data_IF_129109252093
#
_entry.id   IF_129109252093
#
_cell.length_a   1.000
_cell.length_b   1.000
_cell.length_c   1.000
_cell.angle_alpha   90.00
_cell.angle_beta   90.00
_cell.angle_gamma   90.00
#
_symmetry.space_group_name_H-M   'P 1'
#
loop_
_entity.id
_entity.type
_entity.pdbx_description
1 polymer ?
#
# COMPACT_ATOMS: atom_id res chain seq x y z
N UNK A 1 0.65 5.78 16.90
CA UNK A 1 1.28 7.47 17.18
C UNK A 1 0.37 8.41 16.54
N UNK A 2 0.15 9.39 17.28
CA UNK A 2 -0.74 10.60 17.12
C UNK A 2 -0.33 11.52 16.24
N UNK A 3 -0.91 12.66 16.13
CA UNK A 3 -0.19 13.87 15.24
C UNK A 3 0.85 13.85 15.22
N UNK A 4 1.56 14.36 14.09
CA UNK A 4 3.24 14.47 14.32
C UNK A 4 3.33 15.68 13.39
N UNK A 5 4.78 16.69 14.02
CA UNK A 5 5.31 17.74 13.81
C UNK A 5 5.32 17.69 12.38
N UNK A 6 5.35 17.05 11.55
CA UNK A 6 5.38 17.27 9.90
C UNK A 6 3.83 17.26 9.56
N UNK A 7 3.05 16.90 9.86
CA UNK A 7 1.70 16.51 9.49
C UNK A 7 1.23 17.08 8.89
N UNK A 8 0.57 17.21 7.31
CA UNK A 8 0.13 18.45 6.70
C UNK A 8 -1.43 18.34 6.48
N UNK A 9 -2.15 19.12 7.84
CA UNK A 9 -3.59 19.09 8.20
C UNK A 9 -4.17 19.91 7.13
N UNK A 10 -4.80 19.46 7.04
CA UNK A 10 -5.99 20.08 5.54
C UNK A 10 -7.25 20.64 6.46
N UNK A 11 -7.74 21.57 5.62
CA UNK A 11 -9.14 22.24 6.03
C UNK A 11 -10.16 22.33 5.35
N UNK A 12 -10.09 21.92 4.30
CA UNK A 12 -10.66 21.60 3.17
C UNK A 12 -10.90 20.33 1.86
N UNK A 13 -12.15 19.92 1.53
CA UNK A 13 -11.57 19.71 -0.29
C UNK A 13 -10.90 19.60 -0.97
N UNK A 14 -10.88 21.08 -1.29
CA UNK A 14 -9.78 22.26 -2.16
C UNK A 14 -8.46 21.80 -2.08
N UNK A 15 -7.86 22.03 -0.56
CA UNK A 15 -6.51 21.94 0.04
C UNK A 15 -6.40 20.27 0.38
N UNK A 16 -7.40 19.37 0.21
CA UNK A 16 -6.94 17.74 0.14
C UNK A 16 -6.60 17.59 -1.06
N UNK A 17 -7.47 17.99 -2.32
CA UNK A 17 -7.31 17.84 -3.96
C UNK A 17 -5.76 18.65 -4.44
N UNK A 18 -5.30 19.52 -3.53
CA UNK A 18 -4.23 20.38 -3.81
C UNK A 18 -2.78 19.33 -3.03
N UNK A 19 -2.84 18.97 -2.09
CA UNK A 19 -1.75 18.37 -1.34
C UNK A 19 -1.37 17.02 -1.86
N UNK A 20 -2.52 16.22 -2.20
CA UNK A 20 -2.26 15.09 -3.01
C UNK A 20 -1.64 14.87 -4.18
N UNK A 21 -1.76 16.43 -4.84
CA UNK A 21 -1.15 16.19 -6.31
C UNK A 21 0.48 17.32 -6.01
N UNK A 22 1.05 17.47 -4.61
CA UNK A 22 2.21 18.05 -4.54
C UNK A 22 3.54 17.50 -5.05
N UNK A 23 4.29 18.34 -6.09
CA UNK A 23 5.53 17.82 -6.63
C UNK A 23 4.99 16.57 -8.01
N UNK A 24 4.00 17.14 -8.35
CA UNK A 24 3.15 16.27 -9.59
C UNK A 24 3.88 16.53 -10.81
N UNK A 25 4.41 18.12 -10.98
CA UNK A 25 4.71 18.37 -12.65
C UNK A 25 6.68 17.85 -12.54
N UNK A 26 6.65 17.20 -13.41
CA UNK A 26 8.05 16.80 -13.62
C UNK A 26 8.63 16.98 -14.63
N UNK A 27 10.08 18.13 -14.82
CA UNK A 27 10.52 18.99 -16.07
C UNK A 27 10.81 18.08 -16.91
N UNK A 28 11.73 16.41 -16.89
CA UNK A 28 12.19 15.88 -17.65
C UNK A 28 11.39 15.27 -18.59
N UNK A 29 10.05 15.19 -18.14
CA UNK A 29 9.09 14.19 -19.28
C UNK A 29 8.14 15.39 -19.58
N UNK A 30 7.88 16.80 -19.20
CA UNK A 30 7.29 18.04 -19.02
C UNK A 30 5.67 17.08 -18.62
N UNK A 31 5.39 16.38 -17.82
CA UNK A 31 4.15 16.35 -17.19
C UNK A 31 3.82 16.10 -15.87
N UNK A 32 2.47 16.06 -15.07
CA UNK A 32 2.16 15.93 -14.13
C UNK A 32 2.10 14.60 -14.68
N UNK A 33 3.21 14.10 -13.28
CA UNK A 33 3.44 12.78 -13.14
C UNK A 33 3.91 12.70 -11.99
N UNK A 34 3.09 13.05 -10.50
CA UNK A 34 3.41 12.70 -9.18
C UNK A 34 4.33 11.04 -9.10
N UNK A 35 5.81 10.89 -8.94
CA UNK A 35 6.18 9.56 -8.42
C UNK A 35 6.04 9.00 -7.11
N UNK A 36 4.56 9.78 -6.68
CA UNK A 36 4.24 9.17 -5.04
C UNK A 36 2.69 7.83 -5.42
N UNK A 37 3.10 7.23 -4.11
CA UNK A 37 2.30 6.35 -3.71
C UNK A 37 1.47 6.55 -2.35
N UNK A 38 -0.08 6.21 -2.54
CA UNK A 38 -0.79 6.55 -1.33
C UNK A 38 -1.26 5.57 -0.63
N UNK A 39 -1.57 6.15 0.66
CA UNK A 39 -2.07 4.52 1.55
C UNK A 39 -2.56 5.27 2.58
N UNK A 40 -4.21 5.32 2.25
CA UNK A 40 -5.32 5.89 3.42
C UNK A 40 -5.69 5.09 4.26
N UNK A 41 -5.66 5.39 5.98
CA UNK A 41 -5.68 4.78 6.86
C UNK A 41 -7.17 5.67 7.78
N UNK A 42 -8.23 5.05 7.99
CA UNK A 42 -9.30 5.86 8.92
C UNK A 42 -9.20 6.18 10.38
N UNK A 43 -7.80 5.74 11.14
CA UNK A 43 -7.41 6.50 12.08
C UNK A 43 -6.12 6.99 11.99
N UNK A 44 -5.51 8.30 11.94
CA UNK A 44 -4.68 8.64 12.46
C UNK A 44 -3.26 8.25 13.17
N UNK A 45 -3.63 7.39 13.97
CA UNK A 45 -3.04 6.20 15.01
C UNK A 45 -2.67 5.14 14.56
N UNK A 46 -3.11 4.63 13.83
CA UNK A 46 -2.81 3.20 12.77
C UNK A 46 -1.82 3.45 11.89
N UNK A 47 -0.47 2.24 13.04
CA UNK A 47 0.76 2.17 12.65
C UNK A 47 0.52 1.81 11.04
N UNK A 48 1.59 1.54 10.36
CA UNK A 48 1.93 0.68 8.99
C UNK A 48 2.61 -1.21 9.22
N UNK A 49 1.39 -1.49 10.16
CA UNK A 49 1.89 -3.04 10.61
C UNK A 49 1.85 -3.83 9.00
N UNK A 50 2.41 -4.45 8.85
CA UNK A 50 1.66 -5.82 7.70
C UNK A 50 0.39 -6.68 8.51
N UNK A 51 -0.27 -7.93 7.77
CA UNK A 51 -1.02 -8.24 8.62
C UNK A 51 0.04 -9.55 9.11
N UNK A 52 0.89 -10.19 8.48
CA UNK A 52 1.83 -10.97 9.73
C UNK A 52 2.19 -10.52 10.72
N UNK A 53 2.34 -9.01 10.80
CA UNK A 53 2.45 -8.03 12.32
C UNK A 53 1.76 -8.57 12.92
N UNK A 54 0.88 -8.58 12.36
CA UNK A 54 -0.60 -8.37 12.95
C UNK A 54 -1.33 -9.64 13.58
N UNK A 55 -0.18 -10.32 13.51
CA UNK A 55 -0.88 -12.04 13.96
C UNK A 55 0.28 -11.66 15.38
N UNK A 56 0.95 -11.33 15.60
CA UNK A 56 1.73 -11.34 16.64
C UNK A 56 2.90 -12.58 17.32
N UNK A 57 3.18 -12.73 18.38
CA UNK A 57 3.91 -13.92 18.23
C UNK A 57 5.23 -14.03 17.91
N UNK A 58 5.86 -15.50 17.42
CA UNK A 58 6.88 -16.09 16.51
C UNK A 58 6.45 -15.61 15.16
N UNK A 59 6.07 -14.37 14.57
CA UNK A 59 5.57 -14.42 13.01
C UNK A 59 6.44 -14.28 12.04
N UNK A 60 7.93 -13.99 11.94
CA UNK A 60 9.06 -14.37 11.44
C UNK A 60 8.86 -15.54 11.19
N UNK A 61 8.94 -16.62 11.53
CA UNK A 61 9.06 -18.36 11.54
C UNK A 61 8.12 -18.62 10.69
N UNK A 62 6.72 -17.95 10.95
CA UNK A 62 5.77 -18.37 10.69
C UNK A 62 5.50 -18.02 8.77
N UNK A 63 6.69 -17.36 8.68
CA UNK A 63 6.24 -16.19 6.81
C UNK A 63 5.89 -17.65 5.73
N UNK A 64 7.22 -18.38 6.06
CA UNK A 64 7.63 -19.56 4.81
C UNK A 64 6.62 -20.40 5.28
N UNK A 65 6.13 -20.83 6.42
CA UNK A 65 5.25 -21.67 6.29
C UNK A 65 3.75 -21.20 6.20
N UNK A 66 3.17 -20.04 6.10
CA UNK A 66 2.36 -19.74 5.29
C UNK A 66 2.09 -20.18 4.04
N UNK A 67 3.29 -19.17 3.03
CA UNK A 67 3.61 -19.44 1.78
C UNK A 67 3.39 -20.83 1.61
N UNK A 68 4.18 -21.76 1.94
CA UNK A 68 4.49 -23.04 2.06
C UNK A 68 3.02 -23.83 1.56
N UNK A 69 2.30 -23.41 2.80
CA UNK A 69 0.71 -23.98 2.94
C UNK A 69 -0.04 -23.88 1.74
N UNK A 70 0.13 -22.55 2.06
CA UNK A 70 -1.26 -22.04 0.72
C UNK A 70 -0.51 -22.17 -0.80
N UNK A 71 0.56 -22.08 -0.95
CA UNK A 71 1.34 -23.18 -2.42
C UNK A 71 0.56 -24.52 -2.82
N UNK A 72 0.63 -25.39 -1.18
CA UNK A 72 0.24 -26.63 -1.41
C UNK A 72 -1.41 -26.93 -1.36
N UNK A 73 -2.20 -26.36 -1.04
CA UNK A 73 -3.68 -26.38 -1.05
C UNK A 73 -4.62 -25.42 -1.77
N UNK A 74 -3.35 -24.50 -2.36
CA UNK A 74 -4.38 -23.30 -3.31
C UNK A 74 -4.13 -23.87 -4.65
N UNK A 75 -2.90 -24.38 -5.10
CA UNK A 75 -2.56 -25.40 -6.28
C UNK A 75 -3.85 -25.57 -7.06
N UNK A 76 -5.16 -26.28 -6.33
CA UNK A 76 -6.07 -27.35 -6.84
C UNK A 76 -7.04 -25.77 -7.85
N UNK A 77 -7.21 -24.93 -7.51
CA UNK A 77 -8.11 -23.71 -7.89
C UNK A 77 -6.73 -22.64 -8.88
N UNK A 78 -5.49 -23.08 -8.82
CA UNK A 78 -4.77 -22.12 -9.63
C UNK A 78 -4.49 -23.06 -10.73
N UNK A 79 -4.78 -22.70 -12.01
CA UNK A 79 -3.46 -23.83 -13.40
C UNK A 79 -2.56 -23.92 -13.33
N UNK A 80 -1.83 -23.10 -12.82
CA UNK A 80 -0.22 -22.62 -13.10
C UNK A 80 0.75 -23.16 -11.78
N UNK A 81 1.26 -24.04 -11.51
CA UNK A 81 1.75 -24.31 -10.45
C UNK A 81 3.26 -24.04 -10.51
N UNK A 82 3.51 -23.03 -11.91
CA UNK A 82 5.00 -23.14 -12.11
C UNK A 82 5.12 -21.44 -11.58
N UNK A 83 4.49 -20.90 -11.11
CA UNK A 83 4.47 -19.22 -11.00
C UNK A 83 5.65 -19.38 -9.74
N UNK A 84 6.33 -17.91 -10.16
CA UNK A 84 7.07 -17.26 -9.22
C UNK A 84 6.83 -17.26 -7.39
N UNK A 85 7.31 -17.39 -6.31
CA UNK A 85 7.02 -17.11 -5.08
C UNK A 85 6.61 -15.99 -5.10
N UNK A 86 6.98 -14.66 -5.44
CA UNK A 86 6.66 -13.27 -5.50
C UNK A 86 5.05 -13.44 -6.00
N UNK A 87 4.65 -14.12 -7.48
CA UNK A 87 3.17 -13.95 -7.92
C UNK A 87 2.51 -14.77 -6.73
N UNK A 88 2.95 -15.86 -5.93
CA UNK A 88 2.24 -16.60 -5.09
C UNK A 88 2.06 -15.45 -3.89
N UNK A 89 2.97 -15.03 -3.59
CA UNK A 89 2.64 -13.65 -2.17
C UNK A 89 1.78 -12.66 -2.59
N UNK A 90 1.60 -12.09 -3.82
CA UNK A 90 0.50 -11.27 -4.16
C UNK A 90 -0.97 -12.33 -4.11
N UNK A 91 -0.98 -12.90 -4.92
CA UNK A 91 -2.27 -13.98 -4.60
C UNK A 91 -2.76 -14.03 -3.25
N UNK A 92 -1.49 -14.68 -2.43
CA UNK A 92 -1.90 -14.52 -1.15
C UNK A 92 -2.85 -13.27 -0.16
N UNK A 93 -1.79 -12.59 -0.61
CA UNK A 93 -2.59 -11.13 0.00
C UNK A 93 -3.50 -10.61 -0.38
N UNK A 94 -3.94 -11.00 -1.53
CA UNK A 94 -5.62 -10.79 -2.32
C UNK A 94 -6.26 -11.95 -1.64
N UNK A 95 -6.08 -12.78 -1.17
CA UNK A 95 -7.07 -13.77 -0.93
C UNK A 95 -7.17 -13.63 1.30
N UNK A 96 -6.27 -12.83 1.55
CA UNK A 96 -6.32 -11.90 2.84
C UNK A 96 -5.63 -13.31 3.92
N UNK A 97 -4.59 -14.14 3.29
CA UNK A 97 -3.46 -14.53 3.96
C UNK A 97 -2.45 -13.65 5.04
N UNK A 98 -2.14 -13.73 6.04
CA UNK A 98 -0.98 -12.76 6.48
C UNK A 98 0.15 -12.80 5.60
N UNK A 99 0.55 -11.78 5.24
CA UNK A 99 1.74 -10.98 4.33
C UNK A 99 2.18 -10.48 5.39
N UNK A 100 4.13 -10.36 4.73
CA UNK A 100 4.33 -8.90 5.25
C UNK A 100 4.17 -7.72 4.01
N UNK A 101 3.78 -7.97 2.67
CA UNK A 101 2.92 -6.78 2.10
C UNK A 101 2.08 -5.91 2.88
N UNK A 102 2.57 -4.64 2.27
CA UNK A 102 1.32 -3.73 2.56
C UNK A 102 0.84 -3.32 0.89
N UNK A 103 -0.40 -2.92 1.49
CA UNK A 103 -1.26 -2.19 -0.24
C UNK A 103 -0.63 -0.90 -0.17
N UNK A 104 -0.48 -0.22 -1.31
CA UNK A 104 -0.58 0.92 -1.67
C UNK A 104 -1.48 1.39 -3.29
N UNK A 105 -1.83 2.55 -3.45
CA UNK A 105 -1.99 2.85 -4.49
C UNK A 105 -1.97 3.61 -5.53
N UNK A 106 -1.82 4.14 -6.52
CA UNK A 106 -1.27 5.36 -7.39
C UNK A 106 -2.28 6.64 -7.34
N UNK A 107 -3.67 6.01 -6.87
CA UNK A 107 -4.43 6.66 -7.00
C UNK A 107 -4.94 7.79 -5.98
N UNK A 108 -5.11 9.02 -5.60
CA UNK A 108 -5.12 9.59 -4.26
C UNK A 108 -6.58 9.54 -3.84
N UNK A 109 -7.27 9.46 -4.48
CA UNK A 109 -8.94 9.21 -4.24
C UNK A 109 -9.15 7.81 -4.35
N UNK A 110 -8.22 6.66 -4.62
CA UNK A 110 -8.73 5.73 -4.00
C UNK A 110 -8.09 5.74 -2.64
N UNK A 111 -6.82 6.14 -2.00
CA UNK A 111 -6.26 6.39 -0.67
C UNK A 111 -7.48 6.95 0.03
N UNK A 112 -8.33 7.96 -0.26
CA UNK A 112 -8.93 8.87 0.01
C UNK A 112 -10.35 7.47 0.63
N UNK A 113 -10.80 7.17 -0.59
CA UNK A 113 -11.56 5.91 -0.05
C UNK A 113 -11.23 5.33 1.32
N UNK A 114 -10.08 4.26 1.24
CA UNK A 114 -9.56 3.86 2.28
C UNK A 114 -9.57 4.52 3.38
N UNK A 115 -9.69 5.55 3.45
CA UNK A 115 -9.41 6.47 4.91
C UNK A 115 -10.96 6.98 5.39
N UNK A 116 -11.71 6.74 4.40
CA UNK A 116 -13.58 6.82 4.72
C UNK A 116 -14.51 5.61 4.55
N UNK A 117 -13.56 4.28 4.74
CA UNK A 117 -14.47 3.55 4.42
C UNK A 117 -15.06 2.61 5.76
N UNK A 118 -14.22 2.88 7.04
CA UNK A 118 -14.81 2.67 8.11
C UNK A 118 -15.86 4.02 9.16
N UNK A 119 -16.81 3.47 8.79
CA UNK A 119 -18.13 4.87 9.50
C UNK A 119 -17.73 4.62 11.40
N UNK A 120 -17.35 3.32 11.47
CA UNK A 120 -16.95 3.87 12.83
C UNK A 120 -15.81 4.34 13.36
N UNK A 121 -15.16 4.95 12.68
CA UNK A 121 -13.81 5.39 12.73
C UNK A 121 -14.09 6.83 12.39
N UNK A 122 -15.49 7.78 11.88
CA UNK A 122 -15.76 9.05 11.96
C UNK A 122 -15.65 10.00 12.83
N UNK A 123 -15.68 9.33 13.86
CA UNK A 123 -15.13 10.41 14.59
C UNK A 123 -13.55 10.91 15.16
N UNK A 124 -13.12 9.97 14.44
CA UNK A 124 -11.31 10.36 14.28
C UNK A 124 -10.94 10.64 12.97
N UNK A 125 -9.48 12.01 13.27
CA UNK A 125 -8.88 11.95 12.21
C UNK A 125 -8.18 10.78 11.33
N UNK A 126 -8.85 10.87 9.77
CA UNK A 126 -8.14 9.94 8.92
C UNK A 126 -6.63 10.34 8.52
N UNK A 127 -5.67 9.55 7.80
CA UNK A 127 -4.66 9.98 7.10
C UNK A 127 -4.23 9.39 6.32
N UNK A 128 -3.59 10.06 4.76
CA UNK A 128 -3.31 9.38 3.62
C UNK A 128 -1.44 9.44 3.82
N UNK A 129 -1.00 8.40 3.90
CA UNK A 129 0.44 8.27 3.63
C UNK A 129 0.72 8.54 2.62
N UNK A 130 1.73 9.31 1.90
CA UNK A 130 2.15 9.58 0.50
C UNK A 130 3.81 9.30 0.31
N UNK A 131 4.03 8.18 0.08
CA UNK A 131 5.63 7.76 -0.53
C UNK A 131 6.38 7.66 -1.47
N UNK A 132 7.20 8.37 -2.09
CA UNK A 132 7.89 8.36 -3.12
C UNK A 132 8.74 7.51 -3.39
N UNK A 133 7.82 6.49 -4.12
CA UNK A 133 8.51 5.28 -4.64
C UNK A 133 9.60 5.17 -5.55
N UNK A 134 9.77 6.76 -5.90
CA UNK A 134 11.01 6.11 -7.20
C UNK A 134 12.12 6.50 -6.15
N UNK A 135 12.46 7.45 -5.43
CA UNK A 135 13.52 7.98 -4.46
C UNK A 135 14.25 6.49 -3.73
N UNK A 136 13.00 5.53 -3.19
CA UNK A 136 13.15 4.61 -2.18
C UNK A 136 13.97 3.49 -3.09
N UNK A 137 14.29 3.34 -4.23
CA UNK A 137 15.77 2.73 -5.34
C UNK A 137 16.85 3.02 -4.40
N UNK A 138 16.93 4.74 -4.61
CA UNK A 138 18.48 5.23 -4.12
C UNK A 138 18.49 4.12 -2.41
N UNK A 139 18.20 3.21 -1.76
CA UNK A 139 18.66 2.59 -0.78
C UNK A 139 18.64 1.22 -0.85
N UNK A 140 18.12 0.74 -2.23
CA UNK A 140 17.92 -0.45 -2.66
C UNK A 140 19.46 -1.30 -3.01
N UNK A 141 19.70 -2.45 -2.68
CA UNK A 141 21.21 -2.90 -2.89
C UNK A 141 21.14 -2.74 -4.42
N UNK A 142 22.75 -3.18 -4.96
CA UNK A 142 22.82 -2.63 -6.14
C UNK A 142 22.08 -4.34 -6.78
N UNK A 143 22.47 -5.13 -6.60
CA UNK A 143 21.47 -6.37 -7.49
C UNK A 143 19.99 -6.07 -7.60
N UNK A 144 19.18 -5.60 -6.98
CA UNK A 144 18.15 -4.86 -7.08
C UNK A 144 18.31 -3.60 -7.77
N UNK A 145 18.88 -2.89 -7.76
CA UNK A 145 18.93 -1.72 -8.46
C UNK A 145 19.17 -1.99 -10.17
N UNK A 146 20.40 -2.96 -10.44
CA UNK A 146 20.57 -3.17 -11.74
C UNK A 146 19.70 -3.58 -12.49
N UNK A 147 18.39 -4.50 -11.76
CA UNK A 147 17.39 -4.92 -11.98
C UNK A 147 16.25 -3.94 -13.03
N UNK A 148 16.37 -3.02 -12.04
CA UNK A 148 15.21 -1.92 -12.87
C UNK A 148 16.07 -1.20 -13.68
N UNK A 149 17.43 -0.73 -13.62
CA UNK A 149 18.40 -0.09 -14.41
C UNK A 149 17.93 -0.87 -15.75
N UNK A 150 18.43 -1.94 -15.83
CA UNK A 150 18.22 -2.57 -17.28
C UNK A 150 17.00 -2.69 -17.88
N UNK A 151 15.60 -2.93 -16.76
CA UNK A 151 14.58 -2.88 -17.08
C UNK A 151 13.82 -1.14 -17.71
N UNK A 152 14.63 -0.41 -17.24
CA UNK A 152 14.28 1.38 -17.32
C UNK A 152 12.63 1.13 -16.54
N UNK A 153 12.99 0.48 -15.43
CA UNK A 153 11.58 0.39 -14.83
C UNK A 153 11.85 1.41 -13.42
N UNK A 154 10.27 2.24 -13.17
CA UNK A 154 10.31 2.57 -11.83
C UNK A 154 9.91 1.96 -10.46
N UNK A 155 9.21 0.26 -11.19
CA UNK A 155 8.39 -0.67 -9.96
C UNK A 155 9.13 -1.97 -10.45
N UNK A 156 9.16 -2.99 -9.33
CA UNK A 156 9.29 -4.06 -10.01
C UNK A 156 7.99 -4.97 -10.39
N UNK A 157 8.35 -5.85 -10.65
CA UNK A 157 7.43 -6.55 -11.04
C UNK A 157 7.59 -8.16 -10.63
N UNK A 158 6.67 -9.36 -10.55
CA UNK A 158 6.77 -10.53 -10.05
C UNK A 158 8.11 -11.05 -10.59
N UNK A 159 8.33 -11.12 -12.12
CA UNK A 159 9.38 -11.66 -12.83
C UNK A 159 10.28 -10.80 -12.54
N UNK A 160 10.25 -9.58 -12.80
CA UNK A 160 11.58 -9.04 -12.06
C UNK A 160 12.30 -9.36 -11.06
N UNK A 161 11.58 -9.46 -9.59
CA UNK A 161 11.98 -10.04 -8.67
C UNK A 161 12.62 -11.02 -8.36
N UNK A 162 11.48 -12.25 -9.02
CA UNK A 162 12.06 -13.46 -9.06
C UNK A 162 13.37 -13.73 -9.77
N UNK A 163 14.26 -12.76 -10.69
CA UNK A 163 15.48 -13.02 -11.35
C UNK A 163 16.71 -12.49 -10.05
N UNK A 164 15.76 -11.53 -8.94
CA UNK A 164 16.67 -10.66 -8.10
C UNK A 164 16.94 -11.52 -7.09
N UNK A 165 15.46 -12.01 -6.65
CA UNK A 165 15.40 -12.88 -5.23
C UNK A 165 14.39 -13.61 -5.30
N UNK A 166 14.84 -15.27 -5.21
CA UNK A 166 13.89 -15.92 -5.22
C UNK A 166 12.57 -16.05 -4.19
N UNK A 167 13.39 -15.85 -2.87
CA UNK A 167 12.50 -15.98 -1.85
C UNK A 167 12.35 -14.67 -0.78
N UNK A 168 10.81 -14.37 -0.54
CA UNK A 168 10.65 -12.96 0.14
C UNK A 168 11.92 -13.16 1.11
N UNK A 169 12.22 -13.95 1.86
CA UNK A 169 12.65 -14.20 3.16
C UNK A 169 14.07 -13.91 2.97
N UNK A 170 14.72 -14.08 1.67
CA UNK A 170 16.10 -14.25 1.63
C UNK A 170 16.22 -12.51 1.17
N UNK A 171 15.51 -11.39 1.24
CA UNK A 171 15.77 -9.92 0.95
C UNK A 171 16.68 -9.07 2.24
N UNK A 172 16.91 -9.99 3.40
CA UNK A 172 17.52 -9.55 4.78
C UNK A 172 18.91 -9.76 3.99
N UNK A 173 19.66 -10.26 3.72
CA UNK A 173 20.83 -11.31 3.23
C UNK A 173 21.03 -10.70 1.79
N UNK A 174 20.24 -9.67 1.30
CA UNK A 174 20.96 -9.34 -0.33
C UNK A 174 22.00 -8.63 -0.45
N UNK A 175 21.78 -7.35 1.25
CA UNK A 175 23.41 -6.47 0.69
C UNK A 175 24.61 -7.15 1.37
N UNK A 176 24.51 -8.19 2.26
CA UNK A 176 25.37 -8.73 2.47
C UNK A 176 26.05 -9.87 1.44
N UNK A 177 25.14 -10.40 0.75
CA UNK A 177 25.78 -11.17 -0.43
C UNK A 177 26.34 -10.30 -1.54
N UNK A 178 25.89 -9.16 -1.72
CA UNK A 178 26.59 -8.18 -2.44
C UNK A 178 27.81 -7.39 -1.80
N UNK A 179 28.31 -7.66 -0.54
CA UNK A 179 29.43 -7.24 -0.14
C UNK A 179 28.94 -5.82 0.54
N UNK A 180 27.72 -5.11 0.42
CA UNK A 180 27.21 -4.05 1.19
C UNK A 180 27.00 -3.87 2.58
N UNK A 181 27.14 -3.00 2.80
CA UNK A 181 25.78 -2.24 4.29
C UNK A 181 25.14 -3.38 4.68
N UNK A 182 24.78 -3.72 6.27
CA UNK A 182 23.35 -4.60 5.96
C UNK A 182 22.23 -3.59 6.88
N UNK A 183 21.80 -2.87 5.78
CA UNK A 183 20.70 -1.76 6.09
C UNK A 183 19.65 -2.11 5.64
N UNK A 184 18.48 -2.05 6.35
CA UNK A 184 17.32 -2.30 5.61
C UNK A 184 16.43 -1.00 4.79
N UNK A 185 15.84 -2.29 3.42
CA UNK A 185 15.72 -1.57 3.01
C UNK A 185 14.02 -1.64 2.37
N UNK A 186 13.06 -0.80 1.42
CA UNK A 186 11.52 -0.62 1.33
C UNK A 186 11.57 -1.28 -0.43
N UNK A 187 11.20 -1.57 -1.00
CA UNK A 187 10.81 -2.21 -2.16
C UNK A 187 9.38 -1.81 -2.88
N UNK A 188 8.78 -1.94 -3.91
CA UNK A 188 7.88 -1.95 -4.66
C UNK A 188 7.34 -2.63 -5.71
N UNK A 189 6.06 -3.09 -5.83
CA UNK A 189 6.27 -4.49 -6.87
C UNK A 189 5.04 -4.22 -7.32
N UNK A 190 4.30 -4.42 -8.34
CA UNK A 190 3.35 -3.95 -9.10
C UNK A 190 2.64 -6.06 -9.42
N UNK A 191 1.93 -6.27 -8.57
CA UNK A 191 1.02 -7.32 -8.60
C UNK A 191 0.85 -8.06 -10.24
N UNK A 192 0.87 -9.14 -10.50
CA UNK A 192 -0.12 -9.37 -11.16
C UNK A 192 -1.47 -9.30 -11.43
N UNK A 193 -2.18 -8.69 -12.64
CA UNK A 193 -3.30 -8.61 -12.70
C UNK A 193 -4.11 -9.69 -12.93
N UNK A 194 -4.58 -10.31 -11.23
CA UNK A 194 -4.75 -11.26 -10.74
C UNK A 194 -6.29 -11.43 -11.15
N UNK A 195 -6.84 -10.16 -10.85
CA UNK A 195 -8.60 -9.71 -10.56
C UNK A 195 -8.90 -8.48 -11.33
N UNK A 196 -9.98 -8.24 -11.19
CA UNK A 196 -10.09 -6.70 -11.18
C UNK A 196 -10.19 -5.93 -10.15
N UNK A 197 -10.26 -6.58 -8.74
CA UNK A 197 -9.65 -5.92 -7.35
C UNK A 197 -8.86 -5.29 -7.85
N UNK A 198 -7.52 -5.96 -7.94
CA UNK A 198 -6.08 -5.44 -8.07
C UNK A 198 -6.37 -4.31 -8.94
N UNK A 199 -6.83 -4.05 -10.61
CA UNK A 199 -7.07 -3.35 -11.50
C UNK A 199 -7.71 -2.00 -10.82
N UNK A 200 -8.75 -2.16 -10.24
CA UNK A 200 -9.42 -1.19 -10.12
C UNK A 200 -9.22 -0.40 -9.04
N UNK A 201 -8.14 -1.04 -8.25
CA UNK A 201 -7.07 -0.02 -7.33
C UNK A 201 -5.99 0.70 -7.19
N UNK A 202 -6.23 0.37 -8.84
CA UNK A 202 -4.42 1.20 -8.88
C UNK A 202 -3.64 0.56 -8.56
N UNK A 203 -3.35 -0.53 -7.94
CA UNK A 203 -3.11 -1.07 -6.90
C UNK A 203 -1.27 -1.56 -6.92
N UNK A 204 -0.47 -1.59 -6.14
CA UNK A 204 0.90 -2.05 -5.99
C UNK A 204 1.08 -2.85 -4.61
N UNK A 205 2.39 -2.93 -4.25
CA UNK A 205 2.93 -3.80 -2.69
C UNK A 205 3.90 -3.21 -2.34
N UNK A 206 4.15 -2.90 -1.36
CA UNK A 206 5.44 -2.17 -0.67
C UNK A 206 5.66 -3.97 0.47
N UNK A 207 7.32 -3.33 0.35
CA UNK A 207 8.13 -5.18 1.48
C UNK A 207 9.40 -4.44 1.97
N UNK A 208 9.49 -4.12 3.24
CA UNK A 208 10.43 -4.58 3.77
C UNK A 208 11.55 -5.56 3.95
N UNK A 209 12.75 -5.01 3.33
CA UNK A 209 13.99 -6.06 3.33
C UNK A 209 14.00 -6.76 5.16
N UNK A 210 13.78 -6.36 5.84
CA UNK A 210 13.69 -6.61 7.27
C UNK A 210 11.63 -7.06 8.16
N UNK A 211 11.97 -8.08 8.18
CA UNK A 211 10.20 -8.93 8.55
C UNK A 211 9.51 -8.26 10.09
N UNK A 212 10.91 -7.90 10.29
CA UNK A 212 10.48 -7.52 12.12
C UNK A 212 9.98 -5.90 11.90
N UNK A 213 10.79 -5.43 10.94
CA UNK A 213 10.66 -3.66 11.01
C UNK A 213 9.32 -3.03 10.75
N UNK A 214 8.80 -2.21 11.35
CA UNK A 214 7.74 -1.76 10.86
C UNK A 214 8.17 -0.48 9.47
N UNK A 215 7.31 -0.34 8.78
CA UNK A 215 7.46 0.35 7.39
C UNK A 215 7.50 1.96 8.02
N UNK A 216 6.77 2.49 9.32
CA UNK A 216 6.77 3.77 9.46
C UNK A 216 8.04 3.98 10.36
N UNK A 217 8.36 3.09 11.00
CA UNK A 217 10.05 3.11 12.06
C UNK A 217 10.83 3.25 10.85
N UNK A 218 11.15 2.40 9.69
CA UNK A 218 12.12 2.44 8.64
C UNK A 218 11.74 4.03 8.00
N UNK A 219 10.56 4.15 8.09
CA UNK A 219 10.25 5.88 6.83
C UNK A 219 11.25 7.17 7.97
N UNK A 220 10.60 7.07 9.26
CA UNK A 220 11.09 7.90 10.42
C UNK A 220 12.71 8.42 10.25
N UNK A 221 13.29 7.20 9.87
CA UNK A 221 14.71 7.17 9.16
C UNK A 221 14.95 7.92 8.00
N UNK A 222 14.11 8.06 7.16
CA UNK A 222 14.19 8.35 6.00
C UNK A 222 12.68 9.97 5.27
N UNK A 223 13.11 10.67 6.35
CA UNK A 223 11.61 11.92 6.01
C UNK A 223 11.47 12.35 4.93
N UNK A 224 12.53 12.09 3.87
CA UNK A 224 12.68 12.69 2.74
C UNK A 224 11.93 12.10 1.42
N UNK A 225 11.51 10.54 2.32
CA UNK A 225 10.96 9.81 1.43
C UNK A 225 9.38 9.40 1.63
N UNK A 226 8.50 10.64 2.37
CA UNK A 226 6.97 10.65 3.06
C UNK A 226 6.63 11.68 3.22
N UNK A 227 5.53 11.99 3.09
CA UNK A 227 4.78 12.83 3.40
C UNK A 227 3.20 12.32 4.48
N UNK A 228 2.70 12.78 5.51
CA UNK A 228 1.39 12.24 6.20
C UNK A 228 0.24 13.82 5.51
N UNK A 229 -0.88 13.49 5.10
CA UNK A 229 -1.85 14.18 4.85
C UNK A 229 -3.12 13.83 5.76
N UNK A 230 -3.02 14.29 6.65
CA UNK A 230 -4.13 14.57 7.93
C UNK A 230 -5.52 14.80 7.33
N UNK A 231 -6.48 14.26 7.55
CA UNK A 231 -8.09 14.67 6.75
C UNK A 231 -8.84 14.70 8.21
N UNK A 232 -9.25 15.93 8.63
CA UNK A 232 -10.30 15.87 9.98
C UNK A 232 -10.96 14.99 10.08
N UNK A 233 -11.76 14.47 11.32
CA UNK A 233 -12.63 13.93 10.99
C UNK A 233 -13.97 14.51 10.86
N UNK A 234 -13.98 16.31 10.77
CA UNK A 234 -14.81 17.01 10.38
C UNK A 234 -15.05 16.76 8.67
N UNK A 235 -14.33 16.73 7.75
CA UNK A 235 -14.18 16.49 6.47
C UNK A 235 -14.37 15.47 5.85
N UNK A 236 -14.29 14.56 6.62
CA UNK A 236 -14.73 12.66 6.07
C UNK A 236 -15.78 12.24 5.35
N UNK A 237 -17.13 12.93 5.95
CA UNK A 237 -18.19 12.70 5.23
C UNK A 237 -18.51 13.62 3.56
N UNK A 238 -17.62 14.80 3.82
CA UNK A 238 -17.28 15.71 2.83
C UNK A 238 -16.86 15.04 1.40
N UNK A 239 -15.37 14.42 2.01
CA UNK A 239 -14.96 13.51 1.43
C UNK A 239 -15.76 12.37 0.97
N UNK A 240 -16.12 11.65 1.63
CA UNK A 240 -17.08 10.30 1.65
C UNK A 240 -18.08 10.43 -0.04
N UNK A 241 -18.73 11.67 0.02
CA UNK A 241 -20.08 11.88 -0.56
C UNK A 241 -19.35 12.48 -1.68
N UNK A 242 -18.41 13.60 -2.24
CA UNK A 242 -17.91 13.26 -3.38
C UNK A 242 -17.08 12.48 -4.34
N UNK A 243 -16.42 11.58 -3.10
CA UNK A 243 -16.17 10.68 -3.75
C UNK A 243 -16.99 9.26 -4.39
N UNK A 244 -18.36 9.13 -3.68
CA UNK A 244 -19.61 8.16 -4.41
C UNK A 244 -19.90 9.12 -5.37
N UNK A 245 -20.02 10.29 -5.82
CA UNK A 245 -20.28 11.26 -7.00
C UNK A 245 -19.58 11.14 -7.63
N UNK A 246 -18.16 10.89 -7.74
CA UNK A 246 -16.90 10.31 -8.36
C UNK A 246 -17.06 9.34 -8.87
N UNK A 247 -17.84 7.82 -8.65
CA UNK A 247 -17.82 6.53 -8.60
C UNK A 247 -17.14 6.00 -8.36
N UNK A 248 -15.94 6.63 -7.09
CA UNK A 248 -15.01 6.00 -6.11
C UNK A 248 -15.78 5.35 -5.01
N UNK A 249 -16.02 4.17 -5.20
CA UNK A 249 -17.05 3.46 -4.59
C UNK A 249 -16.87 1.80 -3.94
N UNK A 250 -17.15 1.51 -3.16
CA UNK A 250 -17.19 0.04 -3.15
C UNK A 250 -17.14 -1.09 -3.68
N UNK A 251 -18.21 -0.98 -4.53
CA UNK A 251 -18.75 -1.78 -5.93
C UNK A 251 -18.08 -1.53 -6.84
N UNK A 252 -17.06 -0.59 -6.88
CA UNK A 252 -16.14 -0.30 -8.15
C UNK A 252 -15.06 -0.90 -7.81
N UNK A 253 -14.14 -0.63 -6.76
CA UNK A 253 -12.81 -0.91 -5.66
C UNK A 253 -12.83 -2.17 -5.27
N UNK A 254 -13.96 -2.94 -5.01
CA UNK A 254 -14.28 -4.36 -4.57
C UNK A 254 -15.38 -4.78 -5.49
N UNK A 255 -14.83 -5.48 -6.54
CA UNK A 255 -16.29 -6.47 -7.07
C UNK A 255 -17.06 -7.22 -6.75
N UNK A 256 -17.63 -7.40 -7.10
CA UNK A 256 -18.70 -8.51 -6.34
C UNK A 256 -19.99 -8.30 -5.56
N UNK A 257 -20.22 -8.96 -4.84
CA UNK A 257 -21.55 -8.70 -3.80
C UNK A 257 -21.14 -8.11 -2.79
N UNK A 258 -20.10 -8.54 -2.55
CA UNK A 258 -19.69 -8.41 -0.98
C UNK A 258 -19.35 -6.47 -0.76
N UNK A 259 -18.56 -5.71 -1.96
CA UNK A 259 -18.48 -4.64 -2.55
C UNK A 259 -19.92 -3.92 -3.03
N UNK A 260 -20.69 -4.52 -3.31
CA UNK A 260 -21.92 -3.78 -3.76
C UNK A 260 -22.50 -3.79 -2.34
N UNK A 261 -22.72 -5.35 -0.98
CA UNK A 261 -23.32 -5.07 -0.21
C UNK A 261 -22.79 -4.05 0.91
N UNK A 262 -21.29 -3.57 0.90
CA UNK A 262 -20.76 -2.45 1.86
C UNK A 262 -21.36 -1.33 1.36
N UNK A 263 -21.17 -1.29 -0.27
CA UNK A 263 -21.49 0.17 -0.60
C UNK A 263 -23.18 0.57 -0.16
N UNK A 264 -24.10 -0.94 -0.73
CA UNK A 264 -25.54 -0.60 -0.21
C UNK A 264 -25.51 -0.16 1.39
N UNK A 265 -24.85 -0.62 2.57
CA UNK A 265 -25.09 -0.91 3.90
C UNK A 265 -24.51 0.86 4.29
N UNK A 266 -23.51 1.34 3.75
CA UNK A 266 -23.12 3.00 3.55
C UNK A 266 -23.94 3.52 3.16
N UNK A 267 -24.08 3.88 1.79
CA UNK A 267 -24.81 4.13 1.52
C UNK A 267 -26.25 4.71 1.90
N UNK A 268 -26.88 4.07 2.17
CA UNK A 268 -27.79 3.98 3.39
C UNK A 268 -28.36 3.85 4.46
N UNK A 269 -26.92 4.15 5.16
CA UNK A 269 -26.61 4.43 6.37
C UNK A 269 -26.82 5.97 7.40
N UNK A 270 -27.67 6.22 7.92
CA UNK A 270 -27.99 7.78 8.91
C UNK A 270 -26.71 8.68 8.94
N UNK A 271 -26.34 9.66 8.17
CA UNK A 271 -25.31 10.09 9.29
C UNK A 271 -25.20 10.50 10.58
N UNK A 272 -24.67 10.09 11.63
CA UNK A 272 -24.16 9.99 12.66
C UNK A 272 -24.14 11.98 12.82
N UNK A 273 -24.20 12.58 12.35
CA UNK A 273 -24.06 14.04 12.12
C UNK A 273 -25.56 14.46 12.74
N UNK A 274 -25.36 15.21 14.37
CA UNK A 274 -26.78 16.05 14.91
C UNK A 274 -27.73 16.31 13.77
N UNK A 275 -28.28 16.66 13.97
CA UNK A 275 -29.22 17.13 12.61
C UNK A 275 -29.20 18.93 13.39
N UNK A 276 -28.25 20.00 12.70
CA UNK A 276 -28.74 21.00 13.53
C UNK A 276 -30.50 21.68 13.42
#
# INVERSE_FOLDING_TARGET
>A
MGRRPDDIVVSSWMELCERVYDHSWQPDIRHFRANYVFRGLSDISYPLNTSLQRLGGPYPQLEYHLLRNFKKYGTADNRDATQSDWWWWAVAQHHGLPTRLLDWTYSPFVAMHFVTANMQQYDRDGVIWAMEFVKTQQHLPARLRTVLEEAGAKVFTAGMLERAVRNIGDLASLPREAGEEERPYCLFFEPPSLDARIVNQFALFSVLSDVTMRLDDWLLNHPQLWRRIVIPKELKWEVRDKLDQANITERILLPGLDGLAMWLARHYSPSRTPAE
#
